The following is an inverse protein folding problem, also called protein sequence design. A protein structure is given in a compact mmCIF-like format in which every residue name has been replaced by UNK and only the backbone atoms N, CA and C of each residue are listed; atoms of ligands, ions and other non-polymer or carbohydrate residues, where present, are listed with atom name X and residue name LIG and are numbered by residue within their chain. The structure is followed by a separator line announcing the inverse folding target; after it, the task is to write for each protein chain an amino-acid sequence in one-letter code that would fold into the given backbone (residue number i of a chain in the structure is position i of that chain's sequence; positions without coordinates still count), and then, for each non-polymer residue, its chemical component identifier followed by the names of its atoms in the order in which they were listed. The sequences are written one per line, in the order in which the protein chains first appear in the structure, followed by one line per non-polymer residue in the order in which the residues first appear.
data_IF_361359876323
#
_entry.id   IF_361359876323
#
_cell.length_a   1.000
_cell.length_b   1.000
_cell.length_c   1.000
_cell.angle_alpha   90.00
_cell.angle_beta   90.00
_cell.angle_gamma   90.00
#
_symmetry.space_group_name_H-M   'P 1'
#
loop_
_entity.id
_entity.type
_entity.pdbx_description
1 polymer ?
#
# COMPACT_ATOMS: atom_id res chain seq x y z
N UNK A 1 5.43 -20.58 0.60
CA UNK A 1 6.27 -20.26 1.48
C UNK A 1 7.40 -20.81 1.36
N UNK A 2 8.41 -20.07 1.57
CA UNK A 2 9.91 -20.87 1.60
C UNK A 2 9.95 -21.69 2.55
N UNK A 3 10.22 -23.16 2.62
CA UNK A 3 10.18 -24.23 3.23
C UNK A 3 11.51 -23.70 4.36
N UNK A 4 12.62 -22.74 4.27
CA UNK A 4 13.47 -21.96 5.26
C UNK A 4 12.44 -21.12 6.44
N UNK A 5 11.71 -20.57 6.04
CA UNK A 5 10.88 -19.71 7.02
C UNK A 5 9.82 -20.55 7.84
N UNK A 6 9.39 -21.91 7.05
CA UNK A 6 8.38 -22.79 8.38
C UNK A 6 9.31 -23.23 8.79
N UNK A 7 10.91 -23.64 8.45
CA UNK A 7 11.65 -24.42 9.83
C UNK A 7 12.53 -23.05 10.72
N UNK A 8 12.40 -21.91 9.96
CA UNK A 8 12.79 -21.05 11.17
C UNK A 8 12.64 -20.98 12.65
N UNK A 9 13.29 -21.01 13.72
CA UNK A 9 13.37 -20.69 15.38
C UNK A 9 13.33 -18.95 15.00
N UNK A 10 13.17 -18.34 14.42
CA UNK A 10 12.48 -16.93 14.80
C UNK A 10 11.48 -16.64 15.20
N UNK A 11 11.41 -15.93 16.39
CA UNK A 11 10.48 -15.94 16.71
C UNK A 11 9.21 -14.77 16.07
N UNK A 12 7.96 -14.96 15.67
CA UNK A 12 7.48 -14.13 14.81
C UNK A 12 6.90 -12.97 15.72
N UNK A 13 6.81 -11.97 15.12
CA UNK A 13 6.22 -10.76 15.53
C UNK A 13 4.81 -10.96 16.40
N UNK A 14 4.62 -10.67 17.52
CA UNK A 14 3.26 -11.26 18.43
C UNK A 14 2.35 -10.15 17.53
N UNK A 15 1.30 -10.87 17.66
CA UNK A 15 0.00 -10.01 16.81
C UNK A 15 -0.49 -9.00 17.67
N UNK A 16 -0.80 -8.55 19.01
CA UNK A 16 -0.35 -7.30 19.93
C UNK A 16 0.64 -6.28 18.85
N UNK A 17 1.43 -6.34 18.40
CA UNK A 17 2.17 -5.03 17.87
C UNK A 17 2.05 -4.60 16.56
N UNK A 18 1.46 -6.47 15.84
CA UNK A 18 1.08 -5.90 14.94
C UNK A 18 -0.20 -4.61 14.54
N UNK A 19 -1.27 -5.59 15.95
CA UNK A 19 -2.31 -4.74 16.10
C UNK A 19 -2.00 -3.17 16.70
N UNK A 20 -1.26 -2.84 17.02
CA UNK A 20 -1.38 -1.65 17.81
C UNK A 20 -0.60 -0.69 16.09
N UNK A 21 0.35 -1.12 15.01
CA UNK A 21 0.34 -0.57 13.98
C UNK A 21 -0.39 -0.44 13.37
N UNK A 22 -1.68 -1.11 12.84
CA UNK A 22 -2.42 -1.49 12.27
C UNK A 22 -3.52 -0.41 12.91
N UNK A 23 -4.02 0.00 14.18
CA UNK A 23 -4.51 0.98 14.96
C UNK A 23 -3.97 2.46 14.62
N UNK A 24 -2.69 2.36 14.86
CA UNK A 24 -2.47 3.91 14.78
C UNK A 24 -2.43 4.64 13.16
N UNK A 25 -2.52 3.28 11.81
CA UNK A 25 -2.66 3.33 10.56
C UNK A 25 -4.10 4.02 10.49
N UNK A 26 -4.73 3.60 11.26
CA UNK A 26 -6.35 3.97 11.33
C UNK A 26 -6.67 5.28 11.72
N UNK A 27 -6.02 5.31 12.74
CA UNK A 27 -6.33 7.07 13.54
C UNK A 27 -5.71 7.82 12.62
N UNK A 28 -4.61 7.48 11.90
CA UNK A 28 -4.31 8.46 10.52
C UNK A 28 -5.29 8.60 9.47
N UNK A 29 -5.67 7.68 9.38
CA UNK A 29 -6.59 7.62 8.18
C UNK A 29 -8.24 8.31 8.84
N UNK A 30 -8.23 8.16 9.99
CA UNK A 30 -9.53 8.88 10.56
C UNK A 30 -9.44 10.62 10.68
N UNK A 31 -8.10 11.26 10.74
CA UNK A 31 -7.71 12.44 11.12
C UNK A 31 -7.94 12.64 9.30
N UNK A 32 -7.04 12.42 8.87
CA UNK A 32 -7.09 12.97 7.55
C UNK A 32 -8.56 13.15 6.35
N UNK A 33 -10.01 12.38 6.51
CA UNK A 33 -10.86 12.27 6.53
C UNK A 33 -12.17 12.65 7.44
N UNK A 34 -11.44 13.23 8.36
CA UNK A 34 -12.55 13.87 9.38
C UNK A 34 -13.59 14.87 8.72
N UNK A 35 -13.07 15.35 7.71
CA UNK A 35 -14.08 15.98 7.13
C UNK A 35 -15.10 15.61 5.87
N UNK A 36 -15.17 14.29 6.05
CA UNK A 36 -15.91 13.72 4.98
C UNK A 36 -16.65 12.60 5.84
N UNK A 37 -18.18 12.69 5.48
CA UNK A 37 -18.78 12.23 6.20
C UNK A 37 -18.75 10.60 5.41
N UNK A 38 -18.98 10.16 4.30
CA UNK A 38 -19.10 8.53 4.12
C UNK A 38 -17.65 8.33 3.25
N UNK A 39 -16.16 8.54 4.00
CA UNK A 39 -15.18 8.66 4.06
C UNK A 39 -14.25 8.39 4.80
N UNK A 40 -13.87 6.75 5.36
CA UNK A 40 -13.47 6.32 6.20
C UNK A 40 -11.78 5.98 5.94
N UNK A 41 -11.49 5.35 4.81
CA UNK A 41 -10.60 4.53 4.74
C UNK A 41 -9.49 4.69 3.37
N UNK A 42 -8.68 4.63 3.27
CA UNK A 42 -7.84 4.93 1.95
C UNK A 42 -8.32 4.03 0.36
N UNK A 43 -8.83 2.80 0.80
CA UNK A 43 -9.53 2.57 -0.30
C UNK A 43 -10.92 3.38 -1.09
N UNK A 44 -11.15 4.21 -0.25
CA UNK A 44 -12.63 4.08 -0.45
C UNK A 44 -12.04 5.83 -1.37
N UNK A 45 -11.04 6.67 -1.28
CA UNK A 45 -10.38 7.58 -2.20
C UNK A 45 -10.69 7.72 -3.23
N UNK A 46 -11.62 8.63 -4.11
CA UNK A 46 -11.85 8.83 -5.53
C UNK A 46 -10.26 9.21 -6.31
N UNK A 47 -10.79 8.97 -7.55
CA UNK A 47 -9.21 9.65 -8.38
C UNK A 47 -8.85 10.50 -8.04
N UNK A 48 -9.44 12.20 -7.72
CA UNK A 48 -9.37 13.15 -7.44
C UNK A 48 -8.21 13.27 -6.19
N UNK A 49 -9.04 12.62 -5.31
CA UNK A 49 -8.19 12.27 -3.71
C UNK A 49 -6.77 11.69 -4.08
N UNK A 50 -6.58 10.82 -4.78
CA UNK A 50 -5.66 9.65 -4.52
C UNK A 50 -4.90 10.78 -5.32
N UNK A 51 -4.82 11.31 -6.15
CA UNK A 51 -3.58 12.50 -7.05
C UNK A 51 -3.45 13.56 -5.70
N UNK A 52 -4.64 13.48 -4.56
CA UNK A 52 -3.83 14.75 -3.83
C UNK A 52 -3.24 13.95 -2.72
N UNK A 53 -3.76 13.34 -2.18
CA UNK A 53 -3.27 12.41 -0.80
C UNK A 53 -2.36 11.58 -1.35
N UNK A 54 -1.98 10.64 -2.05
CA UNK A 54 -1.13 10.08 -2.50
C UNK A 54 -0.07 10.33 -3.58
N UNK A 55 0.35 11.52 -3.16
CA UNK A 55 1.59 12.52 -4.00
C UNK A 55 2.79 11.40 -3.90
N UNK A 56 3.37 11.21 -5.17
CA UNK A 56 4.83 10.64 -5.22
C UNK A 56 5.93 11.40 -6.03
N UNK A 57 6.82 11.41 -5.82
CA UNK A 57 7.99 12.06 -6.07
C UNK A 57 8.12 11.62 -7.98
N UNK A 58 9.28 12.28 -8.43
CA UNK A 58 9.68 11.94 -10.05
C UNK A 58 10.12 10.36 -9.80
N UNK A 59 11.00 10.28 -8.97
CA UNK A 59 11.47 8.67 -8.93
C UNK A 59 10.16 7.78 -8.69
N UNK A 60 9.55 8.29 -7.72
CA UNK A 60 8.03 7.24 -7.78
C UNK A 60 7.10 7.05 -8.70
N UNK A 61 7.23 8.30 -9.47
CA UNK A 61 5.94 8.11 -10.47
C UNK A 61 7.38 7.44 -12.14
N UNK A 62 8.64 7.39 -11.73
CA UNK A 62 9.21 6.76 -12.80
C UNK A 62 9.31 4.86 -12.86
N UNK A 63 9.17 4.56 -11.35
CA UNK A 63 8.65 3.38 -10.92
C UNK A 63 7.60 2.73 -10.87
N UNK A 64 6.54 3.80 -11.14
CA UNK A 64 5.10 2.98 -11.33
C UNK A 64 4.89 3.08 -12.81
N UNK A 65 5.05 3.69 -13.67
CA UNK A 65 5.08 3.79 -15.06
C UNK A 65 5.93 2.69 -15.65
N UNK A 66 7.08 2.53 -15.16
CA UNK A 66 7.69 1.20 -15.81
C UNK A 66 7.10 0.08 -15.01
N UNK A 67 6.45 -0.34 -14.05
CA UNK A 67 5.92 -1.49 -13.27
C UNK A 67 4.75 -1.56 -14.07
N UNK A 68 3.79 -0.54 -14.37
CA UNK A 68 2.66 -0.75 -15.51
C UNK A 68 3.08 -1.07 -16.56
N UNK A 69 4.10 -0.56 -17.45
CA UNK A 69 3.83 -1.38 -18.88
C UNK A 69 4.88 -2.69 -19.13
N UNK A 70 5.43 -2.70 -17.77
CA UNK A 70 6.54 -4.13 -17.75
C UNK A 70 5.14 -5.54 -17.39
N UNK A 71 4.04 -4.53 -16.36
CA UNK A 71 3.24 -5.91 -16.01
C UNK A 71 1.95 -5.74 -16.94
N UNK A 72 1.76 -4.65 -17.89
CA UNK A 72 0.48 -4.27 -18.71
C UNK A 72 -0.72 -3.96 -17.86
N UNK A 73 -0.11 -3.57 -16.92
CA UNK A 73 -1.22 -2.62 -15.83
C UNK A 73 -2.01 -1.16 -16.43
N UNK A 74 -3.88 -1.44 -15.73
CA UNK A 74 -4.63 -0.57 -16.69
C UNK A 74 -4.45 0.95 -15.40
N UNK A 75 -5.00 1.86 -16.00
CA UNK A 75 -5.29 3.14 -15.14
C UNK A 75 -5.77 2.69 -13.78
N UNK A 76 -7.01 1.41 -13.82
CA UNK A 76 -7.32 1.16 -12.52
C UNK A 76 -6.24 0.39 -11.31
N UNK A 77 -5.38 -0.50 -12.14
CA UNK A 77 -4.49 -0.53 -11.00
C UNK A 77 -3.64 0.31 -10.68
N UNK A 78 -3.06 1.56 -11.33
CA UNK A 78 -2.38 2.43 -10.97
C UNK A 78 -2.96 3.33 -9.87
N UNK A 79 -4.69 3.55 -9.79
CA UNK A 79 -5.21 4.16 -8.86
C UNK A 79 -5.09 3.42 -7.62
N UNK A 80 -4.91 1.70 -7.48
CA UNK A 80 -5.22 1.09 -6.75
C UNK A 80 -3.60 0.69 -5.70
N UNK A 81 -2.79 0.79 -6.82
CA UNK A 81 -1.22 0.80 -6.52
C UNK A 81 -1.08 1.84 -5.59
N UNK A 82 -1.32 3.23 -5.77
CA UNK A 82 -1.13 4.29 -4.97
C UNK A 82 -2.27 4.18 -3.35
N UNK A 83 -3.18 3.71 -4.01
CA UNK A 83 -4.14 3.35 -2.73
C UNK A 83 -3.70 2.19 -1.75
N UNK A 84 -2.65 1.59 -2.16
CA UNK A 84 -2.16 0.53 -1.43
C UNK A 84 -0.88 1.18 -0.66
N UNK A 85 -0.25 2.04 -1.28
CA UNK A 85 1.25 2.50 -1.00
C UNK A 85 0.60 3.19 0.15
N UNK A 86 -0.12 4.38 -0.18
CA UNK A 86 -1.00 4.83 1.15
C UNK A 86 -0.99 4.02 2.59
N UNK A 87 -1.52 3.05 2.39
CA UNK A 87 -1.66 2.52 3.50
C UNK A 87 -0.40 1.86 4.30
N UNK A 88 0.49 1.45 3.34
CA UNK A 88 1.46 0.83 3.68
C UNK A 88 2.22 2.34 4.36
N UNK A 89 2.37 3.21 3.84
CA UNK A 89 2.53 4.92 4.31
C UNK A 89 2.65 5.09 5.64
N UNK A 90 0.96 4.71 5.86
CA UNK A 90 -0.10 4.84 6.92
C UNK A 90 0.58 3.70 8.22
N UNK A 91 0.74 2.53 7.75
CA UNK A 91 1.03 1.46 8.67
C UNK A 91 3.12 1.35 9.23
N UNK A 92 3.54 2.60 8.46
CA UNK A 92 5.15 3.26 8.59
C UNK A 92 5.09 4.06 9.61
N UNK A 93 3.95 4.76 9.92
CA UNK A 93 3.89 6.16 10.30
C UNK A 93 4.50 7.37 9.24
N UNK A 94 4.47 6.91 7.75
CA UNK A 94 5.22 7.92 7.03
C UNK A 94 4.71 9.02 6.95
N UNK A 95 4.59 10.67 6.72
CA UNK A 95 3.40 11.61 6.46
C UNK A 95 3.29 11.21 4.69
N UNK A 96 4.72 10.54 4.26
CA UNK A 96 4.40 10.74 2.15
C UNK A 96 4.23 9.41 1.88
N UNK A 97 4.34 9.06 0.75
CA UNK A 97 4.39 7.65 -0.05
C UNK A 97 5.49 7.82 -0.50
N UNK A 98 6.50 7.85 0.13
CA UNK A 98 8.28 7.37 -0.12
C UNK A 98 7.89 5.70 -1.46
N UNK A 99 9.28 5.23 -1.70
CA UNK A 99 9.63 4.98 -3.07
C UNK A 99 9.36 3.30 -2.82
N UNK A 100 10.05 3.04 -1.41
CA UNK A 100 9.64 1.97 -0.81
C UNK A 100 8.37 1.25 -0.52
N UNK A 101 7.89 2.54 -0.17
CA UNK A 101 5.86 2.67 0.21
C UNK A 101 5.57 1.44 -1.41
N UNK A 102 5.85 2.26 -2.84
CA UNK A 102 5.11 2.05 -3.86
C UNK A 102 5.87 0.72 -4.58
N UNK A 103 7.39 0.23 -4.20
CA UNK A 103 7.81 -1.09 -4.18
C UNK A 103 7.31 -2.06 -3.57
N UNK A 104 6.68 -2.07 -2.75
CA UNK A 104 5.96 -2.74 -2.01
C UNK A 104 4.55 -3.25 -2.27
N UNK A 105 3.88 -1.86 -2.52
CA UNK A 105 2.69 -2.36 -3.33
C UNK A 105 3.04 -3.05 -4.24
N UNK A 106 3.44 -2.38 -5.24
CA UNK A 106 3.75 -3.48 -6.97
C UNK A 106 4.21 -4.98 -6.49
N UNK A 107 4.67 -5.09 -5.73
CA UNK A 107 5.03 -6.27 -5.92
C UNK A 107 4.24 -7.64 -5.38
N UNK A 108 3.15 -6.71 -4.06
CA UNK A 108 1.87 -7.54 -3.95
C UNK A 108 0.78 -7.73 -5.04
N UNK A 109 1.07 -6.92 -6.21
CA UNK A 109 0.22 -6.58 -7.38
C UNK A 109 0.99 -8.08 -8.20
N UNK A 110 2.22 -7.91 -8.90
CA UNK A 110 3.02 -9.28 -9.35
C UNK A 110 2.91 -10.70 -8.31
N UNK A 111 2.72 -10.78 -7.24
CA UNK A 111 2.37 -11.14 -6.66
C UNK A 111 1.17 -12.13 -6.75
N UNK A 112 0.16 -11.51 -6.51
CA UNK A 112 -1.68 -11.75 -6.83
C UNK A 112 -2.05 -12.48 -8.42
N UNK A 113 -0.61 -11.81 -9.08
CA UNK A 113 -0.76 -12.39 -10.60
C UNK A 113 -0.14 -14.09 -10.78
N UNK A 114 0.84 -14.18 -10.05
CA UNK A 114 1.42 -15.61 -10.24
C UNK A 114 0.33 -16.49 -9.09
N UNK A 115 -0.37 -15.69 -8.49
CA UNK A 115 -1.22 -17.14 -7.42
C UNK A 115 -3.06 -17.15 -7.95
N UNK A 116 -2.94 -16.62 -8.91
CA UNK A 116 -4.57 -16.35 -9.35
C UNK A 116 -5.13 -17.61 -10.76
N UNK A 117 -3.76 -18.04 -11.30
CA UNK A 117 -4.07 -18.90 -12.15
C UNK A 117 -4.43 -20.50 -11.36
N UNK A 118 -5.23 -20.67 -10.93
CA UNK A 118 -5.69 -22.14 -10.16
C UNK A 118 -6.79 -21.72 -9.12
#
# INVERSE_FOLDING_TARGET
VNFSELASSREAEKSELIRARVIKAREIQDHRFADKEDLHYNAQMSPKMVRKVCAISEAGTTLLKSAMERLGLSARAYDRILKVARTIADLDGSENVELEHLAESINYRSLDRDGWAG
#
